data_IF_022052973319
#
_entry.id   IF_022052973319
#
_cell.length_a   1.000
_cell.length_b   1.000
_cell.length_c   1.000
_cell.angle_alpha   90.00
_cell.angle_beta   90.00
_cell.angle_gamma   90.00
#
_symmetry.space_group_name_H-M   'P 1'
#
loop_
_entity.id
_entity.type
_entity.pdbx_description
1 polymer ?
#
# COMPACT_ATOMS: atom_id res chain seq x y z
N UNK A 1 -7.68 19.77 -10.23
CA UNK A 1 -8.74 21.02 -10.07
C UNK A 1 -9.62 21.45 -10.88
N UNK A 2 -10.58 21.45 -9.97
CA UNK A 2 -12.08 21.98 -10.33
C UNK A 2 -12.66 20.99 -11.42
N UNK A 3 -12.57 19.43 -10.75
CA UNK A 3 -12.82 18.33 -12.31
C UNK A 3 -12.25 18.23 -13.26
N UNK A 4 -10.72 19.38 -13.64
CA UNK A 4 -10.05 19.27 -14.67
C UNK A 4 -8.98 18.69 -13.85
N UNK A 5 -8.47 17.40 -14.92
CA UNK A 5 -7.03 16.41 -14.18
C UNK A 5 -5.77 17.51 -14.87
N UNK A 6 -4.98 17.36 -14.27
CA UNK A 6 -3.66 17.91 -14.72
C UNK A 6 -2.86 16.78 -15.12
N UNK A 7 -2.38 16.67 -16.58
CA UNK A 7 -2.23 15.56 -16.95
C UNK A 7 0.11 15.86 -16.48
N UNK A 8 0.17 17.07 -16.75
CA UNK A 8 1.73 16.95 -16.48
C UNK A 8 1.81 16.65 -14.91
N UNK A 9 1.21 16.96 -13.59
CA UNK A 9 1.72 16.22 -12.21
C UNK A 9 1.35 14.77 -12.27
N UNK A 10 0.70 14.41 -12.84
CA UNK A 10 0.80 13.18 -13.33
C UNK A 10 1.35 12.22 -14.14
N UNK A 11 1.91 12.62 -15.04
CA UNK A 11 2.86 12.25 -15.84
C UNK A 11 4.49 11.83 -15.43
N UNK A 12 4.61 13.52 -14.66
CA UNK A 12 5.89 13.42 -14.08
C UNK A 12 6.18 12.26 -12.85
N UNK A 13 5.00 11.74 -12.20
CA UNK A 13 4.97 10.57 -11.57
C UNK A 13 4.91 9.25 -11.82
N UNK A 14 4.68 8.79 -13.59
CA UNK A 14 4.79 7.68 -14.15
C UNK A 14 3.24 7.41 -14.39
N UNK A 15 1.99 8.25 -13.79
CA UNK A 15 0.93 8.18 -13.48
C UNK A 15 -0.09 8.38 -15.10
N UNK A 16 -1.48 8.64 -15.67
CA UNK A 16 -1.85 8.69 -16.22
C UNK A 16 -3.68 8.80 -16.22
N UNK A 17 -4.71 9.03 -16.90
CA UNK A 17 -5.87 9.22 -16.55
C UNK A 17 -6.80 7.89 -16.32
N UNK A 18 -5.51 7.02 -17.16
CA UNK A 18 -6.66 5.58 -16.68
C UNK A 18 -6.46 4.99 -15.14
N UNK A 19 -5.20 5.55 -14.62
CA UNK A 19 -4.44 5.10 -13.58
C UNK A 19 -5.36 5.59 -12.06
N UNK A 20 -5.61 7.29 -12.74
CA UNK A 20 -6.44 8.44 -12.34
C UNK A 20 -8.09 7.34 -11.74
N UNK A 21 -8.43 6.98 -12.81
CA UNK A 21 -9.66 6.04 -13.05
C UNK A 21 -9.82 4.85 -12.06
N UNK A 22 -8.90 4.26 -12.45
CA UNK A 22 -9.07 2.74 -11.38
C UNK A 22 -9.03 3.32 -9.83
N UNK A 23 -8.10 4.23 -9.73
CA UNK A 23 -8.26 5.05 -8.23
C UNK A 23 -9.16 5.42 -7.54
N UNK A 24 -10.13 5.86 -8.96
CA UNK A 24 -11.75 6.72 -8.52
C UNK A 24 -12.60 5.34 -8.42
N UNK A 25 -12.48 4.48 -9.13
CA UNK A 25 -13.18 3.47 -9.20
C UNK A 25 -13.39 2.21 -7.65
N UNK A 26 -11.67 2.10 -7.41
CA UNK A 26 -11.82 1.91 -5.97
C UNK A 26 -12.97 2.06 -4.71
N UNK A 27 -12.07 3.38 -5.29
CA UNK A 27 -13.23 4.36 -4.01
C UNK A 27 -14.92 4.26 -4.19
N UNK A 28 -14.93 3.82 -5.01
CA UNK A 28 -16.61 4.11 -5.58
C UNK A 28 -16.68 5.79 -5.76
N UNK A 29 -15.85 6.65 -6.37
CA UNK A 29 -16.13 7.82 -6.22
C UNK A 29 -16.12 8.71 -7.68
N UNK A 30 -17.43 9.11 -8.18
CA UNK A 30 -17.23 10.06 -9.79
C UNK A 30 -16.22 10.98 -10.12
N UNK A 31 -15.39 11.15 -10.85
CA UNK A 31 -14.63 12.14 -11.02
C UNK A 31 -15.22 13.69 -10.98
N UNK A 32 -16.26 14.25 -10.94
CA UNK A 32 -17.17 15.20 -10.48
C UNK A 32 -17.75 15.63 -9.58
N UNK A 33 -17.35 14.85 -8.22
CA UNK A 33 -17.90 14.51 -7.03
C UNK A 33 -15.84 15.32 -6.76
N UNK A 34 -15.00 15.46 -7.04
CA UNK A 34 -13.80 15.21 -7.04
C UNK A 34 -13.71 17.10 -6.90
N UNK A 35 -13.56 17.78 -5.55
CA UNK A 35 -13.16 19.15 -5.06
C UNK A 35 -11.39 19.09 -5.60
N UNK A 36 -10.62 17.85 -5.24
CA UNK A 36 -9.02 18.14 -4.97
C UNK A 36 -8.96 16.71 -5.00
N UNK A 37 -7.59 16.66 -5.70
CA UNK A 37 -7.46 15.45 -5.92
C UNK A 37 -5.56 15.60 -5.94
N UNK A 38 -5.15 14.71 -4.73
CA UNK A 38 -3.66 14.86 -4.68
C UNK A 38 -2.95 13.07 -4.64
N UNK A 39 -1.84 13.13 -5.36
CA UNK A 39 -1.18 12.08 -5.71
C UNK A 39 0.12 12.23 -4.09
N UNK A 40 0.77 11.43 -3.42
CA UNK A 40 1.47 11.90 -2.68
C UNK A 40 3.03 11.06 -3.28
N UNK A 41 4.12 11.37 -2.44
CA UNK A 41 5.41 10.48 -3.50
C UNK A 41 5.65 9.42 -3.11
N UNK A 42 4.59 8.51 -2.34
CA UNK A 42 4.22 7.14 -2.33
C UNK A 42 3.26 6.47 -3.37
N UNK A 43 2.65 7.68 -4.31
CA UNK A 43 1.43 7.36 -5.44
C UNK A 43 0.50 6.59 -4.49
N UNK A 44 0.36 7.61 -3.13
CA UNK A 44 -1.60 7.09 -2.91
C UNK A 44 -1.79 8.38 -3.18
N UNK A 45 -3.55 8.10 -3.76
CA UNK A 45 -4.39 9.15 -4.04
C UNK A 45 -5.72 9.85 -2.76
N UNK A 46 -5.17 10.89 -2.84
CA UNK A 46 -5.83 11.29 -1.50
C UNK A 46 -6.77 12.43 -2.14
N UNK A 47 -8.29 11.90 -1.64
CA UNK A 47 -9.38 13.25 -2.33
C UNK A 47 -10.10 13.89 -1.43
N UNK A 48 -10.63 15.28 -2.00
CA UNK A 48 -11.75 15.89 -1.29
C UNK A 48 -12.96 16.23 -2.04
N UNK A 49 -13.47 16.14 -1.51
CA UNK A 49 -15.27 15.86 -2.47
C UNK A 49 -15.71 17.17 -2.01
N UNK A 50 -16.91 17.49 -3.25
CA UNK A 50 -17.88 18.48 -2.87
C UNK A 50 -19.43 18.08 -1.93
N UNK A 51 -19.33 16.47 -1.51
CA UNK A 51 -20.19 16.14 -0.79
C UNK A 51 -19.36 15.76 0.99
N UNK A 52 -19.40 16.59 1.63
CA UNK A 52 -19.20 16.56 2.67
C UNK A 52 -18.91 15.16 3.62
N UNK A 53 -20.65 14.32 3.11
CA UNK A 53 -21.16 13.21 3.49
C UNK A 53 -20.31 11.98 3.13
N UNK A 54 -19.52 12.08 2.60
CA UNK A 54 -18.60 11.04 1.76
C UNK A 54 -17.49 10.67 2.65
N UNK A 55 -17.47 9.60 3.47
CA UNK A 55 -16.11 9.26 4.18
C UNK A 55 -15.67 8.20 3.14
N UNK A 56 -14.33 8.92 2.50
CA UNK A 56 -13.40 8.27 1.29
C UNK A 56 -12.59 7.19 2.55
N UNK A 57 -12.76 5.95 2.37
CA UNK A 57 -11.79 5.20 3.12
C UNK A 57 -10.42 5.62 3.07
N UNK A 58 -9.49 5.78 3.49
CA UNK A 58 -7.94 6.17 3.26
C UNK A 58 -7.26 4.76 2.78
N UNK A 59 -6.54 4.88 1.59
CA UNK A 59 -5.52 3.61 1.00
C UNK A 59 -4.83 3.24 2.01
N UNK A 60 -5.22 1.84 2.42
CA UNK A 60 -4.38 0.89 2.97
C UNK A 60 -3.32 0.04 2.63
N UNK A 61 -2.40 0.51 1.97
CA UNK A 61 -1.80 0.07 0.91
C UNK A 61 -0.19 -0.65 1.56
N UNK A 62 0.07 0.75 2.27
CA UNK A 62 1.53 1.13 3.71
C UNK A 62 0.89 -0.80 4.51
N UNK A 63 -0.08 -0.19 5.20
CA UNK A 63 -0.30 -1.29 6.38
C UNK A 63 -0.61 -2.49 5.71
N UNK A 64 -1.48 -2.90 4.61
CA UNK A 64 -1.54 -4.19 4.15
C UNK A 64 -0.18 -5.03 3.41
N UNK A 65 0.92 -3.67 3.13
CA UNK A 65 2.02 -4.36 2.99
C UNK A 65 2.73 -5.11 4.05
N UNK A 66 3.34 -3.98 4.88
CA UNK A 66 3.41 -4.62 6.63
C UNK A 66 2.97 -5.85 7.14
N UNK A 67 1.25 -5.92 7.10
CA UNK A 67 0.95 -7.23 7.71
C UNK A 67 1.10 -8.57 6.59
N UNK A 68 1.57 -8.57 5.25
CA UNK A 68 1.88 -9.14 4.08
C UNK A 68 3.11 -9.43 4.96
N UNK A 69 4.16 -9.09 4.41
CA UNK A 69 5.17 -9.11 5.45
C UNK A 69 5.25 -9.71 6.62
N UNK A 70 4.88 -9.34 7.70
CA UNK A 70 4.78 -9.79 9.22
C UNK A 70 3.63 -11.44 8.99
N UNK A 71 2.83 -11.49 8.47
CA UNK A 71 2.36 -13.08 7.60
C UNK A 71 3.66 -14.05 7.00
N UNK A 72 4.03 -13.24 6.08
CA UNK A 72 4.84 -13.91 5.61
C UNK A 72 6.35 -14.74 6.83
N UNK A 73 6.79 -13.50 7.60
CA UNK A 73 7.90 -13.93 8.92
C UNK A 73 6.99 -15.03 9.44
N UNK A 74 6.07 -14.85 9.99
CA UNK A 74 5.13 -15.84 10.78
C UNK A 74 4.71 -17.19 10.45
N UNK A 75 4.37 -17.16 8.71
CA UNK A 75 4.63 -18.66 8.10
C UNK A 75 6.24 -19.31 8.23
N UNK A 76 6.89 -18.74 8.01
CA UNK A 76 8.42 -19.00 7.73
C UNK A 76 9.14 -19.61 9.42
N UNK A 77 8.99 -18.77 10.38
CA UNK A 77 9.16 -19.52 11.76
C UNK A 77 7.88 -20.21 11.72
N UNK A 78 6.94 -20.15 11.47
CA UNK A 78 6.11 -21.99 11.46
C UNK A 78 6.65 -22.90 10.75
N UNK A 79 6.84 -22.67 9.69
CA UNK A 79 7.92 -24.16 8.98
C UNK A 79 8.81 -24.29 9.20
N UNK A 80 9.90 -23.39 9.98
CA UNK A 80 10.84 -23.78 10.76
C UNK A 80 10.80 -25.49 11.96
N UNK A 81 9.37 -24.57 12.71
CA UNK A 81 9.42 -25.32 13.86
C UNK A 81 8.58 -26.95 13.63
N UNK A 82 7.93 -27.05 12.32
CA UNK A 82 7.17 -28.05 11.70
C UNK A 82 8.10 -28.84 11.03
N UNK A 83 9.02 -28.36 10.14
CA UNK A 83 9.93 -29.23 9.36
C UNK A 83 10.84 -30.27 9.43
N UNK A 84 11.49 -31.72 9.52
CA UNK A 84 12.15 -32.46 9.60
C UNK A 84 13.64 -32.69 9.22
N UNK A 85 13.31 -31.80 8.39
CA UNK A 85 14.22 -31.31 7.12
C UNK A 85 15.76 -30.56 8.19
N UNK A 86 16.46 -30.62 8.81
CA UNK A 86 17.47 -29.60 9.06
C UNK A 86 17.84 -28.50 7.95
N UNK A 87 17.87 -29.22 6.93
CA UNK A 87 18.62 -27.38 5.99
C UNK A 87 17.41 -27.01 5.91
N UNK A 88 16.15 -27.03 5.36
CA UNK A 88 15.23 -26.20 5.55
C UNK A 88 14.56 -25.19 6.76
N UNK A 89 14.83 -26.19 8.16
CA UNK A 89 14.55 -25.43 9.11
C UNK A 89 15.60 -24.54 9.12
N UNK A 90 17.12 -24.69 8.80
CA UNK A 90 17.74 -23.41 9.12
C UNK A 90 17.50 -22.90 7.99
N UNK A 91 16.92 -22.78 6.71
CA UNK A 91 16.48 -21.69 5.40
C UNK A 91 15.34 -20.85 6.04
N UNK A 92 14.77 -21.80 7.03
CA UNK A 92 13.34 -20.93 6.91
C UNK A 92 13.83 -19.95 8.31
N UNK A 93 14.65 -20.42 9.42
CA UNK A 93 14.45 -19.73 10.32
C UNK A 93 15.62 -18.46 9.75
N UNK A 94 16.28 -18.33 8.92
CA UNK A 94 17.37 -17.37 8.91
C UNK A 94 16.26 -16.27 8.18
N UNK A 95 15.68 -16.68 7.19
CA UNK A 95 14.95 -15.88 6.41
C UNK A 95 14.19 -15.30 6.81
N UNK A 96 13.08 -15.82 8.39
CA UNK A 96 12.09 -15.25 9.09
C UNK A 96 13.02 -14.23 9.79
N UNK A 97 14.33 -14.70 10.50
CA UNK A 97 14.99 -13.60 10.98
C UNK A 97 15.37 -12.26 9.88
N UNK A 98 15.96 -12.49 8.94
CA UNK A 98 15.71 -10.81 7.68
C UNK A 98 14.79 -10.51 7.64
N UNK A 99 13.43 -10.81 7.57
CA UNK A 99 12.09 -10.40 7.73
C UNK A 99 11.80 -9.79 8.67
N UNK A 100 12.24 -9.77 9.86
CA UNK A 100 11.98 -9.27 11.31
C UNK A 100 12.69 -8.15 11.20
N UNK A 101 14.22 -7.59 10.97
CA UNK A 101 14.87 -6.99 10.72
C UNK A 101 14.37 -5.61 9.97
N UNK A 102 14.11 -6.27 8.59
CA UNK A 102 13.50 -5.78 7.75
C UNK A 102 11.87 -5.07 7.89
N UNK A 103 10.75 -5.48 8.30
CA UNK A 103 10.11 -4.96 8.92
C UNK A 103 10.03 -3.65 10.45
N UNK A 104 11.26 -4.26 10.97
CA UNK A 104 11.85 -3.09 11.83
C UNK A 104 12.14 -1.64 11.49
N UNK A 105 12.59 -2.04 10.62
CA UNK A 105 13.44 -0.68 9.32
C UNK A 105 12.05 0.02 8.82
N UNK A 106 11.06 -1.05 8.31
CA UNK A 106 9.99 -0.61 7.45
C UNK A 106 8.49 0.13 8.27
N UNK A 107 8.49 -0.53 9.44
CA UNK A 107 7.72 0.14 10.20
C UNK A 107 7.45 1.33 10.53
N UNK A 108 8.41 2.48 10.51
CA UNK A 108 8.29 3.59 10.25
C UNK A 108 7.69 4.28 9.27
N UNK A 109 8.01 3.67 7.88
CA UNK A 109 7.36 3.87 6.55
C UNK A 109 6.43 3.62 6.08
N UNK A 110 5.82 2.71 7.15
CA UNK A 110 4.60 1.87 6.77
C UNK A 110 3.20 1.77 7.36
N UNK A 111 3.56 2.09 9.04
CA UNK A 111 2.64 2.21 9.62
C UNK A 111 2.47 3.70 10.78
N UNK A 112 3.13 4.15 9.81
CA UNK A 112 3.28 5.82 10.49
C UNK A 112 1.24 6.67 9.82
#
# INVERSE_FOLDING_TARGET
MDGNILNEPLFSLGLNQEWLKVELDKMGVALENVFLGQVDSSGDLFLDLFDDAVEIPQPKVKELLYANLEKIQADLSTFSLQTNNESAKGMYMRNSQKLENLLDKLRPYLLN
#
